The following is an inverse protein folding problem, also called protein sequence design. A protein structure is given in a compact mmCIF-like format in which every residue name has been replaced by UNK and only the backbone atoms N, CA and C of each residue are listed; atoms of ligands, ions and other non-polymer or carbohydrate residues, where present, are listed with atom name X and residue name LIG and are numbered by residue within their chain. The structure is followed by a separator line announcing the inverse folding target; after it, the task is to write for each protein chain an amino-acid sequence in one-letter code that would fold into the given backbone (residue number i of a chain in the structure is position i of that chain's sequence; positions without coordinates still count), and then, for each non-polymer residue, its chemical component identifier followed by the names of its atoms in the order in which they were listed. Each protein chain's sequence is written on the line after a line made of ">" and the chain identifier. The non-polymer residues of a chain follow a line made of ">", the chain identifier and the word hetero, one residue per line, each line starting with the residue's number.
data_IF_754522058783
#
_entry.id   IF_754522058783
#
_cell.length_a   1.000
_cell.length_b   1.000
_cell.length_c   1.000
_cell.angle_alpha   90.00
_cell.angle_beta   90.00
_cell.angle_gamma   90.00
#
_symmetry.space_group_name_H-M   'P 1'
#
loop_
_entity.id
_entity.type
_entity.pdbx_description
1 polymer ?
#
# COMPACT_ATOMS: atom_id res chain seq x y z
N UNK A 1 -6.80 -13.86 45.88
CA UNK A 1 -7.55 -14.20 45.17
C UNK A 1 -6.82 -14.75 44.07
N UNK A 2 -6.50 -15.96 43.62
CA UNK A 2 -7.57 -17.23 43.35
C UNK A 2 -8.11 -17.18 42.01
N UNK A 3 -7.22 -17.56 40.79
CA UNK A 3 -7.31 -18.94 39.90
C UNK A 3 -8.41 -18.67 39.48
N UNK A 4 -8.84 -18.95 38.24
CA UNK A 4 -9.69 -20.26 37.66
C UNK A 4 -10.28 -19.98 35.97
N UNK A 5 -10.10 -20.83 35.53
CA UNK A 5 -9.97 -21.46 34.17
C UNK A 5 -11.80 -21.91 33.97
N UNK A 6 -12.45 -21.60 32.74
CA UNK A 6 -13.60 -22.94 31.94
C UNK A 6 -13.79 -22.06 30.38
N UNK A 7 -14.29 -22.17 29.72
CA UNK A 7 -14.50 -23.56 28.91
C UNK A 7 -15.87 -24.03 28.78
N UNK A 8 -16.49 -24.23 27.83
CA UNK A 8 -17.76 -25.41 28.03
C UNK A 8 -18.92 -24.88 28.11
N UNK A 9 -19.82 -23.92 27.15
CA UNK A 9 -20.60 -25.10 26.31
C UNK A 9 -21.96 -25.80 26.98
N UNK A 10 -22.99 -25.93 26.32
CA UNK A 10 -24.52 -26.57 26.23
C UNK A 10 -25.51 -25.07 26.37
N UNK A 11 -26.26 -25.44 25.05
CA UNK A 11 -26.66 -26.60 23.97
C UNK A 11 -28.63 -26.87 24.74
N UNK A 12 -29.49 -26.63 23.20
CA UNK A 12 -30.35 -27.21 23.70
C UNK A 12 -31.73 -26.37 24.41
N UNK A 13 -33.16 -26.33 24.04
CA UNK A 13 -33.86 -26.96 22.92
C UNK A 13 -34.75 -26.19 23.04
N UNK A 14 -35.56 -26.28 21.24
CA UNK A 14 -36.90 -26.69 21.25
C UNK A 14 -37.13 -26.36 19.47
N UNK A 15 -37.39 -27.59 19.18
CA UNK A 15 -37.85 -28.30 18.02
C UNK A 15 -39.41 -28.41 18.23
N UNK A 16 -39.95 -28.51 17.00
CA UNK A 16 -41.26 -29.41 16.19
C UNK A 16 -42.44 -28.10 15.48
N UNK A 17 -42.84 -28.08 14.81
CA UNK A 17 -43.14 -29.39 13.83
C UNK A 17 -44.01 -29.61 12.42
N UNK A 18 -43.13 -30.57 11.47
CA UNK A 18 -44.14 -30.77 10.40
C UNK A 18 -42.57 -30.21 8.97
N UNK A 19 -42.18 -31.61 8.18
CA UNK A 19 -42.85 -32.46 7.87
C UNK A 19 -42.53 -33.06 6.37
N UNK A 20 -41.76 -33.58 5.99
CA UNK A 20 -41.67 -34.69 4.86
C UNK A 20 -40.47 -35.44 4.29
N UNK A 21 -39.97 -36.56 3.79
CA UNK A 21 -38.47 -37.40 3.86
C UNK A 21 -38.76 -36.75 2.22
N UNK A 22 -37.71 -36.71 1.23
CA UNK A 22 -37.21 -37.04 0.37
C UNK A 22 -35.79 -37.34 0.23
N UNK A 23 -35.27 -38.34 -0.61
CA UNK A 23 -33.88 -39.42 -0.45
C UNK A 23 -32.89 -38.95 -0.60
N UNK A 24 -31.83 -39.53 0.05
CA UNK A 24 -30.60 -39.53 -0.64
C UNK A 24 -29.62 -39.28 -1.68
N UNK A 25 -28.95 -38.70 -1.99
CA UNK A 25 -28.06 -38.13 -3.34
C UNK A 25 -27.10 -37.65 -2.99
N UNK A 26 -25.82 -37.40 -3.31
CA UNK A 26 -24.67 -36.83 -3.26
C UNK A 26 -23.80 -36.16 -2.03
N UNK A 27 -22.99 -37.27 -1.81
CA UNK A 27 -21.47 -36.75 -1.62
C UNK A 27 -21.16 -35.65 -2.33
N UNK A 28 -20.80 -34.41 -2.02
CA UNK A 28 -20.12 -33.47 -2.36
C UNK A 28 -18.71 -33.10 -1.60
N UNK A 29 -17.70 -34.16 -2.26
CA UNK A 29 -16.67 -33.31 -1.83
C UNK A 29 -16.51 -32.11 -2.23
N UNK A 30 -16.38 -31.54 -1.47
CA UNK A 30 -15.90 -29.66 -1.50
C UNK A 30 -14.37 -29.82 -1.22
N UNK A 31 -13.60 -30.26 -2.31
CA UNK A 31 -12.10 -30.43 -2.67
C UNK A 31 -11.70 -28.87 -2.50
N UNK A 32 -11.78 -28.64 -0.75
CA UNK A 32 -10.95 -27.00 -1.35
C UNK A 32 -9.72 -26.82 -1.42
N UNK A 33 -9.21 -26.67 -2.79
CA UNK A 33 -8.23 -26.03 -3.29
C UNK A 33 -7.70 -25.12 -2.58
N UNK A 34 -6.79 -25.07 -1.75
CA UNK A 34 -5.80 -24.46 -1.15
C UNK A 34 -4.76 -24.36 -2.21
N UNK A 35 -4.96 -23.21 -2.96
CA UNK A 35 -4.07 -22.53 -3.77
C UNK A 35 -2.86 -21.97 -2.63
N UNK A 36 -2.01 -22.78 -2.03
CA UNK A 36 -0.87 -21.83 -1.58
C UNK A 36 0.34 -21.68 -2.67
N UNK A 37 0.02 -20.52 -2.75
CA UNK A 37 1.14 -19.59 -3.63
C UNK A 37 2.10 -19.42 -2.62
N UNK A 38 3.21 -20.67 -3.29
CA UNK A 38 4.71 -20.53 -2.45
C UNK A 38 4.95 -19.30 -3.43
N UNK A 39 4.78 -18.12 -3.33
CA UNK A 39 6.13 -17.60 -3.37
C UNK A 39 7.34 -17.65 -2.98
N UNK A 40 8.23 -17.93 -3.65
CA UNK A 40 9.23 -18.40 -3.97
C UNK A 40 10.40 -17.13 -2.64
N UNK A 41 10.35 -17.51 -1.82
CA UNK A 41 11.59 -16.69 -1.12
C UNK A 41 12.60 -16.02 -1.85
N UNK A 42 12.25 -14.44 -1.36
CA UNK A 42 13.30 -13.83 -2.41
C UNK A 42 14.33 -14.01 -1.68
N UNK A 43 15.59 -13.88 -2.36
CA UNK A 43 17.02 -14.48 -1.69
C UNK A 43 17.40 -13.36 -1.10
N UNK A 44 18.03 -13.73 0.33
CA UNK A 44 18.41 -12.57 1.44
C UNK A 44 19.59 -11.65 1.27
N UNK A 45 19.16 -10.40 0.64
CA UNK A 45 19.95 -9.46 0.29
C UNK A 45 20.60 -8.80 1.58
N UNK A 46 21.91 -8.44 1.62
CA UNK A 46 22.45 -8.22 2.30
C UNK A 46 22.78 -6.43 2.47
N UNK A 47 22.62 -5.59 3.24
CA UNK A 47 23.01 -4.25 3.71
C UNK A 47 23.74 -3.34 2.86
N UNK A 48 23.57 -2.83 2.37
CA UNK A 48 23.96 -1.53 1.23
C UNK A 48 23.79 -2.53 -0.14
N UNK A 49 22.64 -2.46 -0.21
CA UNK A 49 22.28 -2.39 -1.90
C UNK A 49 22.75 -1.66 -2.95
N UNK A 50 23.53 -1.37 -3.68
CA UNK A 50 23.53 -0.45 -4.87
C UNK A 50 22.10 -0.19 -5.67
N UNK A 51 22.31 0.65 -6.00
CA UNK A 51 21.03 1.41 -7.40
C UNK A 51 20.74 0.12 -8.50
N UNK A 52 21.70 -0.24 -8.78
CA UNK A 52 21.22 -1.71 -9.73
C UNK A 52 20.64 -2.87 -8.84
N UNK A 53 21.47 -3.35 -7.85
CA UNK A 53 20.43 -4.06 -7.06
C UNK A 53 19.15 -3.94 -6.88
N UNK A 54 19.02 -2.54 -6.30
CA UNK A 54 17.44 -2.54 -6.29
C UNK A 54 16.58 -2.00 -7.59
N UNK A 55 17.07 -1.92 -8.51
CA UNK A 55 16.47 -1.49 -9.84
C UNK A 55 15.98 -3.51 -10.34
N UNK A 56 17.12 -4.14 -9.89
CA UNK A 56 16.80 -5.98 -10.14
C UNK A 56 15.65 -5.97 -9.39
N UNK A 57 15.85 -5.69 -8.09
CA UNK A 57 14.61 -6.21 -6.83
C UNK A 57 12.87 -5.20 -7.51
N UNK A 58 13.24 -4.59 -7.52
CA UNK A 58 11.96 -3.71 -8.32
C UNK A 58 11.42 -4.37 -9.25
N UNK A 59 13.11 -4.98 -10.60
CA UNK A 59 11.89 -5.50 -11.64
C UNK A 59 11.33 -6.54 -11.30
N UNK A 60 11.96 -7.94 -10.20
CA UNK A 60 11.30 -9.04 -9.64
C UNK A 60 9.86 -8.72 -9.29
N UNK A 61 9.70 -7.86 -8.49
CA UNK A 61 8.27 -7.30 -7.80
C UNK A 61 7.29 -6.64 -8.35
N UNK A 62 7.64 -5.70 -9.74
CA UNK A 62 6.88 -5.00 -10.80
C UNK A 62 7.61 -4.78 -11.77
N UNK A 63 7.14 -6.04 -13.15
CA UNK A 63 7.90 -6.22 -13.87
C UNK A 63 7.71 -4.95 -15.10
N UNK A 64 7.03 -3.84 -14.75
CA UNK A 64 6.46 -2.92 -15.77
C UNK A 64 6.80 -1.85 -14.95
N UNK A 65 7.60 -1.71 -13.96
CA UNK A 65 7.98 -0.42 -12.99
C UNK A 65 9.17 0.74 -14.18
N UNK A 66 9.40 -0.16 -15.03
CA UNK A 66 10.44 1.01 -15.97
C UNK A 66 9.68 1.93 -17.18
N UNK A 67 7.87 1.48 -17.22
CA UNK A 67 7.61 2.45 -17.64
C UNK A 67 7.39 3.55 -16.79
N UNK A 68 7.33 3.83 -15.43
CA UNK A 68 7.07 4.57 -15.14
C UNK A 68 8.60 5.70 -14.11
N UNK A 69 9.46 4.65 -14.09
CA UNK A 69 10.51 4.95 -12.95
C UNK A 69 11.80 4.43 -14.33
N UNK A 70 12.49 6.15 -14.33
CA UNK A 70 13.57 6.24 -15.13
C UNK A 70 14.74 5.60 -14.70
N UNK A 71 15.00 6.25 -13.36
CA UNK A 71 16.52 5.49 -12.38
C UNK A 71 16.13 5.76 -11.15
N UNK A 72 16.20 4.37 -9.95
CA UNK A 72 16.93 4.77 -8.61
C UNK A 72 18.30 4.97 -8.77
N UNK A 73 18.66 5.87 -7.84
CA UNK A 73 19.65 6.83 -7.17
C UNK A 73 19.89 6.76 -5.72
N UNK A 74 20.89 6.51 -5.61
CA UNK A 74 21.60 6.20 -4.05
C UNK A 74 21.73 7.97 -4.04
N UNK A 75 21.17 8.50 -2.73
CA UNK A 75 21.72 9.56 -2.21
C UNK A 75 22.87 9.55 -0.73
N UNK A 76 24.08 9.77 -0.47
CA UNK A 76 24.32 9.29 0.36
C UNK A 76 24.71 9.83 1.87
N UNK A 77 23.47 11.13 1.79
CA UNK A 77 23.05 11.43 3.40
C UNK A 77 21.52 12.15 3.30
N UNK A 78 20.41 11.24 4.08
CA UNK A 78 19.27 11.95 3.92
C UNK A 78 19.72 13.61 4.60
N UNK A 79 18.63 14.16 4.01
CA UNK A 79 19.19 15.86 4.48
C UNK A 79 17.77 16.12 4.88
N UNK A 80 16.62 15.61 5.30
CA UNK A 80 15.53 15.37 5.46
C UNK A 80 14.94 14.56 6.60
N UNK A 81 14.07 14.47 7.24
CA UNK A 81 13.44 14.07 8.55
C UNK A 81 13.31 12.15 8.73
N UNK A 82 14.00 11.96 9.48
CA UNK A 82 14.18 10.65 9.43
C UNK A 82 12.87 9.43 8.51
N UNK A 83 11.51 10.09 8.76
CA UNK A 83 10.48 9.63 8.34
C UNK A 83 10.47 9.53 6.41
N UNK A 84 11.29 10.32 5.93
CA UNK A 84 11.51 10.22 4.22
C UNK A 84 12.68 9.39 3.88
N UNK A 85 11.82 7.58 4.30
CA UNK A 85 13.08 6.58 3.84
C UNK A 85 13.22 6.70 2.57
N UNK A 86 12.56 7.35 1.60
CA UNK A 86 12.55 7.33 -0.16
C UNK A 86 12.08 8.32 -0.51
N UNK A 87 12.53 8.82 -1.76
CA UNK A 87 11.28 10.18 -2.94
C UNK A 87 11.32 9.35 -3.85
N UNK A 88 10.55 9.93 -4.60
CA UNK A 88 9.85 10.19 -5.98
C UNK A 88 10.43 11.53 -6.33
N UNK A 89 11.56 11.94 -7.36
CA UNK A 89 11.75 13.24 -7.93
C UNK A 89 11.53 12.74 -9.49
N UNK A 90 12.04 14.70 -10.03
CA UNK A 90 11.72 14.57 -11.61
C UNK A 90 12.97 14.00 -11.82
N UNK A 91 13.50 13.82 -13.41
CA UNK A 91 14.94 12.98 -13.83
C UNK A 91 15.81 14.27 -13.18
N UNK A 92 16.80 14.04 -12.65
CA UNK A 92 17.85 15.22 -11.70
C UNK A 92 17.58 15.76 -11.02
N UNK A 93 16.86 15.81 -9.70
CA UNK A 93 16.53 16.18 -8.60
C UNK A 93 17.00 15.75 -7.92
N UNK A 94 17.62 16.51 -6.39
CA UNK A 94 18.44 15.96 -5.42
C UNK A 94 17.33 15.96 -4.15
N UNK A 95 16.45 16.88 -4.30
CA UNK A 95 15.53 17.14 -2.85
C UNK A 95 14.52 17.03 -3.07
N UNK A 96 13.70 16.02 -2.40
CA UNK A 96 12.08 16.11 -2.90
C UNK A 96 11.20 17.19 -1.79
N UNK A 97 12.25 18.01 -0.87
CA UNK A 97 11.30 19.51 -0.83
C UNK A 97 11.63 20.45 -1.41
N UNK A 98 12.19 20.50 -2.47
CA UNK A 98 12.04 21.34 -3.10
C UNK A 98 11.05 21.75 -4.11
N UNK A 99 10.45 22.40 -4.75
CA UNK A 99 9.40 22.21 -5.69
C UNK A 99 10.30 22.24 -7.25
N UNK A 100 11.63 22.79 -7.55
CA UNK A 100 12.47 22.11 -8.23
C UNK A 100 12.51 20.51 -8.20
N UNK A 101 12.55 19.85 -7.27
CA UNK A 101 12.89 18.57 -7.75
C UNK A 101 11.80 17.78 -8.04
N UNK A 102 10.11 18.17 -7.17
CA UNK A 102 8.92 17.83 -7.80
C UNK A 102 8.97 16.98 -8.98
N UNK A 103 8.28 15.32 -8.65
CA UNK A 103 8.48 14.81 -9.90
C UNK A 103 7.02 15.10 -10.84
N UNK A 104 7.42 14.38 -12.08
CA UNK A 104 6.46 14.97 -13.18
C UNK A 104 5.29 14.58 -13.28
N UNK A 105 3.90 14.48 -13.38
CA UNK A 105 2.71 13.94 -14.26
C UNK A 105 3.14 13.50 -15.12
N UNK A 106 1.98 12.97 -15.87
CA UNK A 106 2.24 12.51 -17.20
C UNK A 106 2.45 10.96 -17.84
N UNK A 107 1.75 10.32 -18.83
CA UNK A 107 2.27 9.23 -19.17
C UNK A 107 3.79 9.13 -19.74
N UNK A 108 4.32 10.10 -20.49
CA UNK A 108 5.33 10.41 -21.13
C UNK A 108 6.43 10.69 -20.27
N UNK A 109 6.28 11.18 -18.57
CA UNK A 109 6.94 10.95 -17.96
C UNK A 109 7.66 9.50 -17.12
N UNK A 110 9.02 9.94 -16.64
CA UNK A 110 9.39 8.88 -15.44
C UNK A 110 10.25 9.69 -14.69
N UNK A 111 9.71 9.10 -13.57
CA UNK A 111 11.01 9.91 -12.40
C UNK A 111 11.98 9.10 -11.90
N UNK A 112 12.51 9.59 -10.98
CA UNK A 112 13.94 8.75 -10.41
C UNK A 112 13.29 8.77 -9.13
N UNK A 113 13.63 7.52 -8.65
CA UNK A 113 13.83 7.14 -7.45
C UNK A 113 14.68 7.55 -6.50
N UNK A 114 14.81 8.39 -5.16
CA UNK A 114 16.11 8.17 -4.66
C UNK A 114 15.72 7.57 -2.68
N UNK A 115 17.30 6.58 -2.94
CA UNK A 115 17.37 6.00 -2.15
C UNK A 115 18.57 6.18 -0.76
N UNK A 116 18.03 6.49 0.11
CA UNK A 116 19.01 7.02 1.36
C UNK A 116 19.35 5.47 2.43
N UNK A 117 20.55 5.38 2.48
CA UNK A 117 21.31 4.07 3.05
C UNK A 117 20.52 3.77 4.68
N UNK A 118 20.46 4.50 4.74
CA UNK A 118 19.99 4.96 6.30
C UNK A 118 18.29 4.01 6.68
N UNK A 119 17.49 4.19 5.36
CA UNK A 119 16.21 4.03 5.30
C UNK A 119 16.44 2.33 5.55
N UNK A 120 17.00 1.51 5.32
CA UNK A 120 17.29 -0.19 4.97
C UNK A 120 18.26 -0.45 6.32
N UNK A 121 18.60 0.47 6.85
CA UNK A 121 19.19 -0.04 8.68
C UNK A 121 19.13 -1.66 8.91
N UNK A 122 20.57 -1.98 9.67
CA UNK A 122 20.80 -3.27 9.58
C UNK A 122 19.81 -3.84 10.47
N UNK A 123 18.75 -3.61 11.12
CA UNK A 123 17.45 -3.84 11.68
C UNK A 123 16.32 -3.79 11.15
N UNK A 124 15.81 -3.70 10.18
CA UNK A 124 15.27 -3.42 8.87
C UNK A 124 15.02 -5.02 8.75
N UNK A 125 13.65 -5.20 8.36
CA UNK A 125 12.94 -6.57 7.51
C UNK A 125 13.60 -6.60 5.96
N UNK A 126 13.65 -7.04 5.29
CA UNK A 126 13.89 -7.83 3.76
C UNK A 126 12.44 -7.14 3.50
N UNK A 127 11.61 -7.21 3.86
CA UNK A 127 9.75 -7.23 3.26
C UNK A 127 9.76 -5.45 3.69
N UNK A 128 10.60 -4.83 4.41
CA UNK A 128 10.00 -3.03 5.08
C UNK A 128 11.20 -2.90 3.35
N UNK A 129 12.49 -2.66 2.82
CA UNK A 129 13.02 -2.25 1.91
C UNK A 129 11.60 -2.83 0.58
N UNK A 130 11.58 -4.18 0.30
CA UNK A 130 10.27 -4.00 -0.49
C UNK A 130 9.08 -3.41 -0.38
N UNK A 131 8.84 -3.29 0.48
CA UNK A 131 7.94 -1.92 1.09
C UNK A 131 7.74 -0.78 0.18
N UNK A 132 9.08 -0.06 0.59
CA UNK A 132 9.37 1.30 0.74
C UNK A 132 9.41 1.18 -1.01
N UNK A 133 10.33 0.40 -2.03
CA UNK A 133 10.31 0.46 -2.98
C UNK A 133 9.36 0.69 -3.80
N UNK A 134 8.25 -0.26 -3.43
CA UNK A 134 6.89 -0.36 -3.97
C UNK A 134 6.44 1.16 -3.74
N UNK A 135 6.04 1.40 -2.90
CA UNK A 135 5.42 2.49 -2.55
C UNK A 135 6.32 3.28 -3.20
N UNK A 136 7.14 4.16 -3.89
CA UNK A 136 7.55 4.90 -4.93
C UNK A 136 7.70 4.41 -6.21
N UNK A 137 7.25 3.53 -6.56
CA UNK A 137 6.44 2.73 -7.74
C UNK A 137 5.29 3.31 -8.21
N UNK A 138 4.22 2.60 -6.70
CA UNK A 138 2.52 3.12 -6.97
C UNK A 138 2.81 4.55 -6.83
N UNK A 139 3.64 5.83 -6.42
CA UNK A 139 3.92 7.23 -6.81
C UNK A 139 4.11 7.36 -7.93
N UNK A 140 4.96 6.89 -8.69
CA UNK A 140 5.26 7.19 -9.90
C UNK A 140 4.46 6.37 -11.19
N UNK A 141 3.96 5.25 -10.79
CA UNK A 141 2.46 4.78 -11.65
C UNK A 141 1.41 5.72 -11.85
N UNK A 142 1.44 6.24 -10.23
CA UNK A 142 -0.05 6.80 -10.03
C UNK A 142 0.10 8.29 -10.70
N UNK A 143 1.37 8.89 -10.73
CA UNK A 143 1.52 10.04 -11.78
C UNK A 143 1.61 10.12 -13.48
N UNK A 144 1.93 8.70 -13.46
CA UNK A 144 2.45 8.73 -15.27
C UNK A 144 0.63 8.40 -15.53
N UNK A 145 -0.03 7.09 -14.77
CA UNK A 145 -1.51 6.55 -15.46
C UNK A 145 -2.94 7.28 -14.81
N UNK A 146 -2.66 7.43 -13.78
CA UNK A 146 -3.91 8.45 -12.97
C UNK A 146 -5.45 7.04 -13.51
N UNK A 147 -4.95 5.75 -13.86
CA UNK A 147 -6.55 5.09 -13.92
C UNK A 147 -7.04 4.27 -12.97
N UNK A 148 -5.74 4.34 -11.56
CA UNK A 148 -6.62 3.54 -10.40
C UNK A 148 -6.82 4.44 -9.52
N UNK A 149 -6.31 5.15 -9.23
CA UNK A 149 -6.37 6.61 -8.30
C UNK A 149 -6.79 7.57 -9.21
N UNK A 150 -7.57 8.64 -9.30
CA UNK A 150 -7.70 9.67 -9.82
C UNK A 150 -6.01 11.04 -9.24
N UNK A 151 -5.78 11.45 -10.38
CA UNK A 151 -4.76 12.73 -9.56
C UNK A 151 -5.75 13.65 -8.55
N UNK A 152 -5.20 13.38 -7.65
CA UNK A 152 -6.29 14.49 -6.72
C UNK A 152 -5.56 16.08 -7.28
N UNK A 153 -6.30 17.43 -7.13
CA UNK A 153 -6.36 18.55 -6.98
C UNK A 153 -7.19 19.42 -6.25
N UNK A 154 -6.97 19.15 -5.22
CA UNK A 154 -7.59 20.24 -3.69
C UNK A 154 -7.36 21.37 -3.90
N UNK A 155 -6.50 21.51 -4.47
CA UNK A 155 -6.09 23.03 -4.51
C UNK A 155 -5.20 23.68 -2.91
N UNK A 156 -4.47 22.63 -2.71
CA UNK A 156 -4.26 22.47 -1.32
C UNK A 156 -3.30 21.41 -1.47
N UNK A 157 -1.81 21.91 -1.87
CA UNK A 157 -0.67 20.80 -2.07
C UNK A 157 -0.41 19.69 -0.56
N UNK A 158 -0.84 20.21 0.40
CA UNK A 158 -0.37 19.40 1.58
C UNK A 158 -1.70 18.02 1.36
N UNK A 159 -3.21 18.72 1.79
CA UNK A 159 -4.51 17.20 1.59
C UNK A 159 -3.81 16.59 -0.03
N UNK A 160 -3.41 17.09 -1.23
CA UNK A 160 -3.06 16.27 -2.33
C UNK A 160 -1.44 15.39 -1.67
N UNK A 161 -1.18 15.88 -0.96
CA UNK A 161 -0.16 14.73 -0.85
C UNK A 161 -0.43 13.92 0.65
N UNK A 162 -1.51 14.34 1.76
CA UNK A 162 -1.85 13.68 2.24
C UNK A 162 -2.63 12.57 2.05
N UNK A 163 -3.36 12.85 0.25
CA UNK A 163 -4.21 11.66 -0.17
C UNK A 163 -3.40 10.25 -0.88
N UNK A 164 -2.34 11.16 -1.31
CA UNK A 164 -1.44 10.08 -1.97
C UNK A 164 -0.28 9.12 -1.55
N UNK A 165 0.05 9.94 -0.20
CA UNK A 165 0.63 8.90 0.71
C UNK A 165 -0.02 7.99 1.55
N UNK A 166 -1.33 8.40 1.44
CA UNK A 166 -2.25 7.16 2.39
C UNK A 166 -2.86 6.66 1.10
N UNK A 167 -2.93 6.75 -0.04
CA UNK A 167 -2.93 5.61 -1.21
C UNK A 167 -2.43 4.62 -1.08
N UNK A 168 -0.64 5.15 -1.44
CA UNK A 168 0.06 4.78 -1.32
C UNK A 168 0.47 3.68 -0.09
N UNK A 169 0.71 3.84 0.88
CA UNK A 169 1.21 3.09 2.41
C UNK A 169 -0.64 2.41 2.54
N UNK A 170 -1.17 2.46 2.22
CA UNK A 170 -3.00 1.45 1.94
C UNK A 170 -2.73 0.27 1.35
N UNK A 171 -2.11 0.77 -0.12
CA UNK A 171 -1.90 -0.16 -0.99
C UNK A 171 -0.45 -1.09 -0.64
N UNK A 172 0.48 -0.76 -0.16
CA UNK A 172 1.52 -1.49 0.15
C UNK A 172 1.20 -2.61 1.69
N UNK A 173 0.10 -1.60 2.32
CA UNK A 173 -0.15 -2.95 3.96
C UNK A 173 -0.56 -3.72 3.00
N UNK A 174 -1.73 -3.63 2.30
CA UNK A 174 -2.38 -4.94 2.05
C UNK A 174 -2.13 -5.70 0.91
N UNK A 175 -0.96 -5.65 0.35
CA UNK A 175 0.11 -6.41 -0.68
C UNK A 175 0.88 -7.13 -0.04
N UNK A 176 1.52 -5.95 1.83
CA UNK A 176 2.32 -7.02 2.61
C UNK A 176 1.33 -8.44 3.30
N UNK A 177 0.34 -7.56 3.26
CA UNK A 177 -1.02 -8.65 4.49
C UNK A 177 -1.27 -9.95 3.12
N UNK A 178 -0.85 -9.58 1.80
CA UNK A 178 -0.68 -11.09 1.13
C UNK A 178 0.35 -11.74 0.94
N UNK A 179 1.73 -11.26 1.76
CA UNK A 179 2.96 -11.85 1.44
C UNK A 179 3.77 -11.94 0.42
N UNK A 180 3.44 -10.18 -0.22
CA UNK A 180 3.98 -9.72 -1.61
C UNK A 180 5.92 -9.61 -0.89
N UNK A 181 5.31 -8.97 0.03
CA UNK A 181 6.96 -8.58 0.57
C UNK A 181 8.01 -9.93 1.72
N UNK A 182 7.31 -11.05 1.62
CA UNK A 182 7.17 -12.21 2.88
C UNK A 182 7.28 -11.27 4.34
N UNK A 183 7.81 -11.86 5.65
CA UNK A 183 7.63 -11.16 6.79
C UNK A 183 8.49 -9.97 7.02
N UNK A 184 7.32 -8.97 7.44
CA UNK A 184 7.79 -7.78 8.28
C UNK A 184 8.16 -8.24 9.47
N UNK A 185 9.11 -7.00 10.13
CA UNK A 185 9.62 -7.16 11.48
C UNK A 185 8.03 -6.45 12.15
N UNK A 186 7.36 -6.66 13.68
CA UNK A 186 6.56 -5.97 14.39
C UNK A 186 6.65 -4.53 13.91
N UNK A 187 7.83 -3.55 14.33
CA UNK A 187 8.20 -2.50 14.71
C UNK A 187 7.57 -1.81 12.62
N UNK A 188 8.20 -2.53 11.62
CA UNK A 188 8.26 -2.36 10.64
C UNK A 188 6.42 -2.33 10.17
N UNK A 189 5.84 -3.05 10.41
CA UNK A 189 4.73 -3.33 10.54
C UNK A 189 3.38 -1.92 11.30
N UNK A 190 4.31 -1.67 12.38
CA UNK A 190 3.61 -0.55 13.09
C UNK A 190 3.85 0.83 12.34
N UNK A 191 4.87 1.02 12.09
CA UNK A 191 5.62 2.14 11.21
C UNK A 191 4.62 2.65 9.88
N UNK A 192 4.85 1.22 9.23
CA UNK A 192 3.95 1.46 8.34
C UNK A 192 2.53 1.37 8.37
N UNK A 193 1.88 1.09 9.22
CA UNK A 193 0.13 1.15 9.58
C UNK A 193 0.21 3.22 10.39
N UNK A 194 1.16 3.21 11.05
CA UNK A 194 1.07 4.31 11.64
C UNK A 194 1.38 5.74 10.91
N UNK A 195 2.26 5.32 9.57
CA UNK A 195 2.00 6.57 8.14
C UNK A 195 0.93 6.52 7.77
N UNK A 196 -0.09 5.41 7.40
CA UNK A 196 -1.02 5.14 6.63
C UNK A 196 -2.07 6.09 7.47
N UNK A 197 -2.18 5.01 8.64
CA UNK A 197 -3.46 6.24 9.64
C UNK A 197 -3.03 7.69 9.23
N UNK A 198 -1.95 8.10 9.76
CA UNK A 198 -1.54 9.78 9.74
C UNK A 198 -1.80 10.50 8.38
N UNK A 199 -1.43 9.86 7.18
CA UNK A 199 -1.81 10.62 6.06
C UNK A 199 -3.41 10.44 5.68
N UNK A 200 -3.98 9.02 5.96
CA UNK A 200 -5.53 9.07 6.30
C UNK A 200 -6.45 9.82 6.75
N UNK A 201 -5.75 10.03 8.28
CA UNK A 201 -6.27 11.22 8.86
C UNK A 201 -6.25 12.75 8.39
N UNK A 202 -4.92 12.96 8.40
CA UNK A 202 -4.93 14.43 8.00
C UNK A 202 -5.66 14.30 6.66
N UNK A 203 -5.44 13.80 5.71
CA UNK A 203 -6.71 13.80 4.33
C UNK A 203 -7.95 13.90 4.93
N UNK A 204 -9.09 12.85 5.47
CA UNK A 204 -10.08 13.15 6.05
C UNK A 204 -10.73 14.48 6.99
N UNK A 205 -9.41 14.83 7.51
CA UNK A 205 -9.87 16.33 8.42
C UNK A 205 -9.98 17.14 7.58
N UNK A 206 -9.09 17.19 6.37
CA UNK A 206 -9.21 18.38 5.54
C UNK A 206 -10.63 17.74 4.24
N UNK A 207 -10.85 16.96 4.10
CA UNK A 207 -12.08 16.82 2.99
C UNK A 207 -13.38 17.27 4.05
N UNK A 208 -13.68 16.92 5.39
CA UNK A 208 -14.69 17.23 6.10
C UNK A 208 -14.89 18.48 6.41
N UNK A 209 -13.72 19.22 6.60
CA UNK A 209 -13.45 20.72 6.54
C UNK A 209 -14.01 21.60 5.23
N UNK A 210 -12.79 21.13 4.79
CA UNK A 210 -13.20 22.06 3.48
C UNK A 210 -14.37 21.30 1.75
N UNK A 211 -14.33 20.29 2.11
CA UNK A 211 -15.52 19.63 0.91
C UNK A 211 -16.15 18.35 1.54
N UNK A 212 -17.23 18.53 2.47
CA UNK A 212 -17.70 17.59 3.31
C UNK A 212 -18.47 16.20 2.49
N UNK A 213 -18.93 16.85 1.48
CA UNK A 213 -19.60 16.32 0.61
C UNK A 213 -18.74 15.50 -0.22
N UNK A 214 -17.51 15.68 -0.76
CA UNK A 214 -16.67 14.48 -1.37
C UNK A 214 -15.60 13.53 -0.75
N UNK A 215 -16.02 13.60 0.58
CA UNK A 215 -15.58 12.33 1.30
C UNK A 215 -16.00 10.98 0.96
N UNK A 216 -17.49 10.68 0.71
CA UNK A 216 -18.32 9.57 0.26
C UNK A 216 -17.79 9.22 -1.55
N UNK A 217 -16.48 9.41 -1.80
CA UNK A 217 -16.07 9.87 -2.86
C UNK A 217 -14.73 8.87 -2.90
N UNK A 218 -13.95 9.87 -2.27
CA UNK A 218 -12.25 9.73 -2.18
C UNK A 218 -12.18 8.83 -0.96
N UNK A 219 -13.33 8.64 -0.08
CA UNK A 219 -12.80 7.23 0.84
C UNK A 219 -13.06 5.81 0.05
N UNK A 220 -13.25 5.93 -0.93
CA UNK A 220 -13.28 4.43 -2.08
C UNK A 220 -11.42 4.18 -2.16
N UNK A 221 -11.27 4.77 -2.13
CA UNK A 221 -9.31 4.74 -3.04
C UNK A 221 -8.76 4.45 -1.64
N UNK A 222 -9.09 4.00 -0.06
CA UNK A 222 -8.11 3.56 0.49
C UNK A 222 -8.46 2.66 1.43
N UNK A 223 -7.80 1.52 1.07
CA UNK A 223 -8.36 -0.08 0.80
C UNK A 223 -8.56 0.17 3.03
N UNK A 224 -9.51 -0.72 3.30
CA UNK A 224 -9.39 -0.94 4.82
C UNK A 224 -8.06 -1.92 4.72
N UNK A 225 -7.65 -1.79 6.13
CA UNK A 225 -6.18 -3.08 6.30
C UNK A 225 -6.99 -4.37 6.07
N UNK A 226 -6.42 -4.48 5.03
CA UNK A 226 -6.28 -6.48 4.80
C UNK A 226 -7.87 -6.33 3.35
N UNK A 227 -8.26 -5.45 2.51
CA UNK A 227 -8.93 -5.70 1.46
C UNK A 227 -7.88 -5.65 0.76
N UNK A 228 -8.29 -6.15 -0.91
CA UNK A 228 -7.81 -5.78 -1.53
C UNK A 228 -7.83 -4.31 -2.28
N UNK A 229 -6.46 -3.49 -3.06
CA UNK A 229 -6.59 -2.42 -3.02
C UNK A 229 -7.72 -2.74 -4.71
N UNK A 230 -8.66 -1.60 -4.73
CA UNK A 230 -9.94 -1.85 -5.38
C UNK A 230 -9.50 -1.74 -6.87
N UNK A 231 -9.37 -2.52 -7.83
CA UNK A 231 -9.21 -2.68 -9.50
C UNK A 231 -10.30 -2.05 -9.69
N UNK A 232 -10.42 -0.29 -9.43
CA UNK A 232 -11.27 0.20 -10.32
C UNK A 232 -10.60 0.94 -11.51
N UNK A 233 -11.67 0.07 -12.45
CA UNK A 233 -11.39 -0.02 -14.07
C UNK A 233 -11.60 1.36 -14.49
N UNK A 234 -13.33 2.07 -13.87
CA UNK A 234 -13.49 3.10 -14.20
C UNK A 234 -14.02 4.08 -12.92
N UNK A 235 -13.90 5.47 -12.92
CA UNK A 235 -13.88 6.28 -11.90
C UNK A 235 -15.24 6.76 -12.27
N UNK A 236 -16.31 6.60 -10.89
CA UNK A 236 -17.86 6.98 -11.15
C UNK A 236 -17.16 8.51 -11.48
N UNK A 237 -17.94 9.43 -11.58
CA UNK A 237 -17.94 10.87 -11.95
C UNK A 237 -17.40 11.84 -10.39
N UNK A 238 -16.73 12.17 -10.46
CA UNK A 238 -16.54 13.23 -9.31
C UNK A 238 -17.99 13.98 -8.77
N UNK A 239 -18.19 14.34 -7.38
CA UNK A 239 -18.75 14.99 -6.99
C UNK A 239 -18.61 16.56 -7.91
N UNK A 240 -19.90 17.14 -8.30
CA UNK A 240 -20.19 18.76 -8.60
C UNK A 240 -19.45 19.50 -7.74
N UNK A 241 -18.33 20.19 -7.83
CA UNK A 241 -17.70 20.94 -6.91
C UNK A 241 -16.06 20.67 -6.29
N UNK A 242 -15.70 18.67 -6.96
CA UNK A 242 -15.13 18.54 -6.23
C UNK A 242 -14.00 18.22 -7.74
N UNK A 243 -12.83 18.00 -6.75
CA UNK A 243 -11.59 18.43 -7.98
C UNK A 243 -11.10 17.44 -8.06
#
# INVERSE_FOLDING_TARGET
>A
MGITISKSAAALSAAMAGGRPVPLLGAAFLSVWTLQWFAAPLPARGLGETPGQLSTILSDLRPDFRLYVREIRQVPRRRFPVTHYTALVRPGGDDPLEAASAPRPGRDHRNDILFYPDSFGIERTEGWRLLLLDHEYLHAKHLAEAHSVPLAGFGAAQADRHFFEAVAWGHNIAEARRGAYGPLAGRDWQEALGNYERHLEAFRQFVHRAQPSAWGYWSRFFPEPGDPFPSITTFPPAPEGSP
#
